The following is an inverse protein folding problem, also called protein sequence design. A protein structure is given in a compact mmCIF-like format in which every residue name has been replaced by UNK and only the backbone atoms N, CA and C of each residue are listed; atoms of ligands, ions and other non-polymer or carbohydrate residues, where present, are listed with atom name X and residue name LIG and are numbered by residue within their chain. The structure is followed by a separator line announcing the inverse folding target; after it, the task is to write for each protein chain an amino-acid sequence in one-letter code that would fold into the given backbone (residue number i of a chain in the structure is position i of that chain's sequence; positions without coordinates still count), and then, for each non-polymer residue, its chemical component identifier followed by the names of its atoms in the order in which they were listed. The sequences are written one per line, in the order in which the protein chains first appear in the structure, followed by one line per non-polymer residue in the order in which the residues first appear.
data_IF_656982910662
#
_entry.id   IF_656982910662
#
_cell.length_a   1.000
_cell.length_b   1.000
_cell.length_c   1.000
_cell.angle_alpha   90.00
_cell.angle_beta   90.00
_cell.angle_gamma   90.00
#
_symmetry.space_group_name_H-M   'P 1'
#
loop_
_entity.id
_entity.type
_entity.pdbx_description
1 polymer ?
#
# COMPACT_ATOMS: atom_id res chain seq x y z
N UNK A 1 -22.27 -17.05 -46.80
CA UNK A 1 -21.00 -17.23 -47.49
C UNK A 1 -20.70 -15.78 -47.75
N UNK A 2 -19.19 -15.55 -47.82
CA UNK A 2 -18.97 -13.99 -47.90
C UNK A 2 -18.72 -13.36 -46.85
N UNK A 3 -17.51 -12.73 -45.95
CA UNK A 3 -16.67 -12.86 -46.21
C UNK A 3 -15.66 -11.86 -45.10
N UNK A 4 -14.07 -12.19 -44.96
CA UNK A 4 -13.34 -12.31 -44.24
C UNK A 4 -12.43 -10.74 -44.40
N UNK A 5 -11.90 -10.49 -43.71
CA UNK A 5 -10.52 -9.46 -43.45
C UNK A 5 -9.47 -9.84 -42.24
N UNK A 6 -8.00 -10.02 -43.38
CA UNK A 6 -6.59 -10.82 -42.57
C UNK A 6 -6.19 -9.56 -41.91
N UNK A 7 -5.43 -9.64 -40.55
CA UNK A 7 -4.79 -8.72 -40.18
C UNK A 7 -3.25 -9.50 -39.67
N UNK A 8 -2.33 -7.92 -40.26
CA UNK A 8 -0.98 -7.77 -40.79
C UNK A 8 0.44 -8.13 -39.58
N UNK A 9 0.97 -8.36 -40.06
CA UNK A 9 2.51 -8.48 -39.23
C UNK A 9 3.08 -6.95 -38.84
N UNK A 10 3.31 -7.46 -37.55
CA UNK A 10 4.46 -6.08 -37.29
C UNK A 10 6.07 -6.78 -37.36
N UNK A 11 7.07 -5.81 -37.71
CA UNK A 11 8.59 -6.54 -37.56
C UNK A 11 9.12 -6.15 -36.36
N UNK A 12 9.80 -6.28 -35.53
CA UNK A 12 11.27 -5.68 -34.80
C UNK A 12 11.99 -4.68 -35.09
N UNK A 13 12.94 -3.79 -33.96
CA UNK A 13 13.91 -2.80 -34.02
C UNK A 13 14.41 -3.09 -32.70
N UNK A 14 16.00 -3.69 -32.87
CA UNK A 14 16.80 -3.55 -31.54
C UNK A 14 18.01 -3.04 -31.82
N UNK A 15 17.64 -1.74 -31.19
CA UNK A 15 18.60 -0.70 -31.30
C UNK A 15 19.38 -0.17 -29.70
N UNK A 16 20.88 -0.55 -29.80
CA UNK A 16 21.86 -0.22 -28.90
C UNK A 16 22.02 1.24 -28.97
N UNK A 17 22.74 2.14 -28.22
CA UNK A 17 23.05 3.45 -28.15
C UNK A 17 24.45 3.55 -27.15
N UNK A 18 25.65 3.24 -27.97
CA UNK A 18 26.81 3.60 -27.27
C UNK A 18 27.82 4.43 -28.13
N UNK A 19 28.07 5.41 -27.50
CA UNK A 19 29.71 6.27 -28.16
C UNK A 19 29.98 7.62 -28.15
N UNK A 20 30.20 8.37 -27.60
CA UNK A 20 31.20 9.36 -27.81
C UNK A 20 31.44 10.35 -26.68
N UNK A 21 33.01 10.45 -26.29
CA UNK A 21 34.02 10.79 -26.89
C UNK A 21 35.56 10.75 -26.24
N UNK A 22 36.30 10.82 -27.11
CA UNK A 22 37.84 10.27 -27.20
C UNK A 22 38.34 11.67 -27.09
N UNK A 23 39.76 11.35 -25.72
CA UNK A 23 41.16 12.67 -26.16
C UNK A 23 42.12 12.45 -24.98
N UNK A 24 43.00 11.73 -24.75
CA UNK A 24 43.85 11.96 -24.38
C UNK A 24 45.12 13.12 -23.43
N UNK A 25 45.36 12.50 -22.52
CA UNK A 25 47.06 12.63 -22.03
C UNK A 25 47.31 13.88 -21.22
N UNK A 26 47.63 13.88 -19.80
CA UNK A 26 49.02 14.19 -19.96
C UNK A 26 49.83 13.53 -18.30
N UNK A 27 51.04 12.81 -18.24
CA UNK A 27 51.87 12.93 -17.68
C UNK A 27 52.12 13.52 -16.12
N UNK A 28 52.44 12.77 -15.08
CA UNK A 28 52.77 13.77 -13.63
C UNK A 28 53.21 12.50 -13.30
N UNK A 29 54.28 12.16 -13.05
CA UNK A 29 54.97 11.03 -11.67
C UNK A 29 54.10 10.89 -10.86
N UNK A 30 54.65 9.87 -9.93
CA UNK A 30 55.21 9.02 -8.97
C UNK A 30 55.09 9.38 -7.12
N UNK A 31 54.05 8.87 -6.75
CA UNK A 31 55.04 8.23 -5.53
C UNK A 31 54.36 7.04 -4.78
N UNK A 32 54.54 5.75 -5.09
CA UNK A 32 53.98 5.15 -3.69
C UNK A 32 55.17 4.86 -2.21
N UNK A 33 54.77 4.50 -1.29
CA UNK A 33 55.28 3.21 -0.54
C UNK A 33 54.12 2.78 -0.02
N UNK A 34 53.61 1.74 0.07
CA UNK A 34 53.05 0.56 1.12
C UNK A 34 53.23 0.81 2.56
N UNK A 35 52.02 0.46 3.09
CA UNK A 35 51.61 -0.19 4.49
C UNK A 35 50.84 -1.59 4.21
N UNK A 36 51.29 -2.81 4.06
CA UNK A 36 50.52 -4.15 4.79
C UNK A 36 49.64 -4.11 5.43
N UNK A 37 48.68 -4.74 5.82
CA UNK A 37 48.11 -5.76 6.38
C UNK A 37 47.42 -6.62 5.74
N UNK A 38 48.05 -7.76 5.71
CA UNK A 38 47.43 -8.95 5.33
C UNK A 38 46.63 -9.39 6.04
N UNK A 39 45.23 -10.22 5.29
CA UNK A 39 44.68 -11.09 5.77
C UNK A 39 43.57 -11.53 6.71
N UNK A 40 42.22 -11.77 6.02
CA UNK A 40 41.27 -12.42 6.25
C UNK A 40 41.22 -14.06 6.59
N UNK A 41 39.93 -14.81 6.97
CA UNK A 41 39.07 -14.76 6.57
C UNK A 41 37.99 -15.52 7.93
N UNK A 42 37.00 -15.78 7.55
CA UNK A 42 36.00 -16.79 8.55
C UNK A 42 34.11 -16.03 8.62
N UNK A 43 33.29 -15.70 7.86
CA UNK A 43 32.21 -16.55 8.84
C UNK A 43 31.32 -16.50 7.51
N UNK A 44 30.38 -17.70 7.29
CA UNK A 44 29.96 -18.05 6.14
C UNK A 44 28.27 -17.47 6.25
N UNK A 45 27.69 -16.89 4.71
CA UNK A 45 26.34 -17.34 4.34
C UNK A 45 25.21 -17.96 5.24
N UNK A 46 24.34 -16.88 5.77
CA UNK A 46 23.36 -16.80 5.86
C UNK A 46 22.42 -16.30 4.29
N UNK A 47 22.02 -17.44 3.90
CA UNK A 47 20.84 -17.18 3.07
C UNK A 47 19.72 -16.76 3.69
N UNK A 48 19.48 -15.98 3.30
CA UNK A 48 18.08 -15.79 4.05
C UNK A 48 17.10 -15.61 2.89
N UNK A 49 16.39 -16.91 2.61
CA UNK A 49 15.32 -16.53 0.95
C UNK A 49 14.68 -15.41 0.94
N UNK A 50 14.46 -15.13 -0.02
CA UNK A 50 13.65 -13.93 -0.49
C UNK A 50 12.47 -14.49 -0.56
N UNK A 51 11.61 -14.41 0.26
CA UNK A 51 10.11 -14.73 0.77
C UNK A 51 9.42 -13.65 0.04
N UNK A 52 9.39 -13.37 -0.80
CA UNK A 52 8.22 -12.33 -1.93
C UNK A 52 7.92 -11.47 -0.94
N UNK A 53 8.44 -10.72 -0.47
CA UNK A 53 7.38 -9.32 -0.03
C UNK A 53 7.44 -8.61 -0.44
N UNK A 54 5.73 -8.33 -0.72
CA UNK A 54 4.70 -7.55 -0.90
C UNK A 54 5.29 -5.84 -0.59
N UNK A 55 5.37 -5.19 -1.60
CA UNK A 55 5.68 -3.95 -1.35
C UNK A 55 5.29 -3.82 0.09
N UNK A 56 6.27 -3.48 1.39
CA UNK A 56 5.70 -3.40 2.66
C UNK A 56 4.90 -1.87 2.47
N UNK A 57 3.82 -1.58 2.88
CA UNK A 57 3.24 -0.46 3.37
C UNK A 57 3.75 -0.48 4.91
N UNK A 58 3.65 0.96 5.30
CA UNK A 58 4.56 1.21 6.88
C UNK A 58 3.41 0.79 7.70
N UNK A 59 3.38 -0.52 8.47
CA UNK A 59 2.62 -0.82 9.50
C UNK A 59 3.12 -0.82 10.70
N UNK A 60 4.37 0.45 10.90
CA UNK A 60 4.95 0.40 12.14
C UNK A 60 4.35 0.95 13.49
N UNK A 61 3.07 1.43 12.68
CA UNK A 61 2.25 2.40 13.92
C UNK A 61 0.59 2.50 13.06
N UNK A 62 -0.29 2.89 14.08
CA UNK A 62 -1.72 2.62 13.47
C UNK A 62 -2.29 3.33 12.61
N UNK A 63 -1.55 4.89 12.74
CA UNK A 63 -1.39 5.70 11.97
C UNK A 63 -0.86 5.49 10.37
N UNK A 64 -0.07 4.83 10.64
CA UNK A 64 0.22 4.57 8.93
C UNK A 64 -0.46 3.37 8.14
N UNK A 65 -0.47 2.40 9.24
CA UNK A 65 -1.14 1.16 8.72
C UNK A 65 -2.39 1.67 8.01
N UNK A 66 -3.53 2.77 8.69
CA UNK A 66 -4.50 3.49 8.07
C UNK A 66 -4.52 4.15 7.35
N UNK A 67 -3.30 5.01 7.11
CA UNK A 67 -2.87 5.74 5.85
C UNK A 67 -2.92 5.10 4.61
N UNK A 68 -1.96 3.65 4.82
CA UNK A 68 -1.59 3.17 3.62
C UNK A 68 -3.38 2.34 3.22
N UNK A 69 -3.61 1.83 4.18
CA UNK A 69 -5.28 1.46 3.74
C UNK A 69 -5.79 2.21 2.59
N UNK A 70 -6.12 3.39 3.30
CA UNK A 70 -6.83 4.06 2.79
C UNK A 70 -6.18 4.94 1.09
N UNK A 71 -4.68 5.03 0.84
CA UNK A 71 -4.09 5.17 -0.34
C UNK A 71 -4.42 4.18 -0.50
N UNK A 72 -3.85 2.92 -0.41
CA UNK A 72 -4.55 1.67 -1.45
C UNK A 72 -6.08 1.66 -2.02
N UNK A 73 -7.34 2.14 -1.03
CA UNK A 73 -8.30 2.24 -1.57
C UNK A 73 -8.72 3.33 -2.61
N UNK A 74 -8.08 4.47 -2.31
CA UNK A 74 -8.27 5.63 -3.24
C UNK A 74 -7.54 5.45 -4.53
N UNK A 75 -6.66 4.77 -4.66
CA UNK A 75 -5.86 4.34 -5.86
C UNK A 75 -6.25 3.00 -6.73
N UNK A 76 -7.68 2.61 -5.89
CA UNK A 76 -8.42 1.47 -6.31
C UNK A 76 -7.44 0.11 -6.66
N UNK A 77 -6.81 -0.16 -5.82
CA UNK A 77 -5.84 -1.32 -5.10
C UNK A 77 -6.41 -2.49 -4.21
N UNK A 78 -7.66 -2.83 -4.56
CA UNK A 78 -8.32 -3.88 -3.61
C UNK A 78 -7.74 -4.78 -3.28
N UNK A 79 -6.66 -5.27 -3.50
CA UNK A 79 -5.56 -6.21 -3.20
C UNK A 79 -4.31 -5.97 -2.17
N UNK A 80 -4.07 -4.75 -2.18
CA UNK A 80 -3.36 -4.03 -1.26
C UNK A 80 -4.20 -3.88 -0.10
N UNK A 81 -5.29 -2.92 -0.58
CA UNK A 81 -5.95 -2.98 0.89
C UNK A 81 -6.41 -4.08 1.47
N UNK A 82 -7.10 -5.16 0.88
CA UNK A 82 -7.09 -6.37 1.90
C UNK A 82 -5.85 -6.78 2.44
N UNK A 83 -4.60 -6.74 1.81
CA UNK A 83 -3.62 -7.23 3.29
C UNK A 83 -3.43 -6.58 3.60
N UNK A 84 -3.71 -5.22 3.84
CA UNK A 84 -3.30 -4.37 4.99
C UNK A 84 -4.47 -4.11 6.33
N UNK A 85 -5.74 -5.47 5.69
CA UNK A 85 -6.79 -5.58 6.62
C UNK A 85 -6.42 -6.47 7.24
N UNK A 86 -7.07 -6.98 8.72
CA UNK A 86 -7.14 -7.78 9.44
C UNK A 86 -8.61 -8.14 10.27
N UNK A 87 -8.02 -9.50 10.90
CA UNK A 87 -9.35 -9.94 11.86
C UNK A 87 -9.18 -9.45 12.68
N UNK A 88 -9.99 -9.06 13.89
CA UNK A 88 -9.63 -8.75 15.36
C UNK A 88 -9.94 -10.22 15.87
N UNK A 89 -9.41 -10.13 17.56
CA UNK A 89 -9.72 -11.49 17.76
C UNK A 89 -11.25 -11.52 18.21
N UNK A 90 -12.18 -13.01 18.03
CA UNK A 90 -13.62 -12.56 18.55
C UNK A 90 -13.70 -13.94 19.35
N UNK A 91 -13.94 -13.75 20.89
CA UNK A 91 -13.84 -14.73 21.92
C UNK A 91 -12.29 -15.52 21.93
N UNK A 92 -13.05 -16.77 21.20
CA UNK A 92 -11.58 -18.08 21.12
C UNK A 92 -11.42 -18.30 19.68
N UNK A 93 -11.60 -17.11 18.93
CA UNK A 93 -10.94 -17.15 17.69
C UNK A 93 -9.88 -15.90 17.55
N UNK A 94 -8.46 -16.28 17.32
CA UNK A 94 -7.53 -15.55 17.80
C UNK A 94 -7.57 -14.22 16.50
N UNK A 95 -7.02 -13.18 16.71
CA UNK A 95 -6.57 -12.29 15.47
C UNK A 95 -5.81 -12.96 14.71
N UNK A 96 -6.23 -12.13 13.41
CA UNK A 96 -5.19 -12.80 11.94
C UNK A 96 -5.20 -11.86 10.77
N UNK A 97 -3.85 -11.47 10.63
CA UNK A 97 -3.47 -10.49 9.15
C UNK A 97 -4.14 -11.00 8.16
N UNK A 98 -4.69 -9.94 6.86
CA UNK A 98 -4.37 -10.35 5.38
C UNK A 98 -3.73 -10.87 5.00
N UNK A 99 -4.12 -12.13 4.10
CA UNK A 99 -2.90 -13.01 3.48
C UNK A 99 -3.27 -12.75 1.84
N UNK A 100 -2.43 -13.39 1.21
CA UNK A 100 -2.78 -13.62 -0.32
C UNK A 100 -3.81 -14.64 -0.18
N UNK A 101 -3.59 -15.88 0.27
CA UNK A 101 -5.10 -16.40 0.45
C UNK A 101 -6.22 -16.20 0.58
N UNK A 102 -6.05 -15.22 1.62
CA UNK A 102 -7.89 -14.48 2.07
C UNK A 102 -8.19 -13.42 1.10
N UNK A 103 -6.80 -12.86 0.85
CA UNK A 103 -7.29 -11.83 -0.57
C UNK A 103 -7.08 -11.95 -2.30
N UNK A 104 -7.74 -13.51 -2.04
CA UNK A 104 -7.23 -14.51 -3.52
C UNK A 104 -8.75 -13.90 -3.98
N UNK A 105 -8.80 -12.97 -5.70
CA UNK A 105 -10.03 -12.65 -6.19
C UNK A 105 -10.57 -14.17 -6.51
N UNK A 106 -9.72 -15.39 -7.16
CA UNK A 106 -10.41 -16.60 -7.57
C UNK A 106 -10.87 -17.03 -6.16
N UNK A 107 -10.75 -17.02 -4.75
CA UNK A 107 -12.10 -17.76 -4.23
C UNK A 107 -13.12 -16.97 -3.71
N UNK A 108 -14.24 -17.52 -3.41
CA UNK A 108 -15.50 -16.71 -3.06
C UNK A 108 -15.45 -15.65 -2.21
N UNK A 109 -14.50 -16.21 -1.11
CA UNK A 109 -14.50 -15.49 -0.50
C UNK A 109 -13.52 -13.86 -0.49
N UNK A 110 -12.08 -14.13 -1.10
CA UNK A 110 -11.61 -13.30 -1.60
C UNK A 110 -12.25 -12.45 -2.56
N UNK A 111 -13.21 -12.71 -3.44
CA UNK A 111 -13.85 -11.71 -4.10
C UNK A 111 -14.93 -11.06 -3.61
N UNK A 112 -15.44 -11.60 -2.57
CA UNK A 112 -16.36 -10.93 -1.32
C UNK A 112 -15.48 -9.61 -1.15
N UNK A 113 -14.39 -9.99 -0.64
CA UNK A 113 -13.83 -8.50 0.61
C UNK A 113 -13.61 -7.66 -0.64
N UNK A 114 -13.01 -7.94 -1.80
CA UNK A 114 -12.27 -7.00 -2.80
C UNK A 114 -13.40 -6.51 -3.44
N UNK A 115 -14.57 -6.88 -3.37
CA UNK A 115 -15.82 -6.21 -3.71
C UNK A 115 -16.32 -5.17 -3.14
N UNK A 116 -15.91 -5.78 -1.86
CA UNK A 116 -16.48 -5.01 -0.74
C UNK A 116 -15.37 -3.62 -0.69
N UNK A 117 -13.98 -3.98 -0.44
CA UNK A 117 -12.91 -2.86 -0.63
C UNK A 117 -13.23 -1.66 -2.00
N UNK A 118 -13.51 -2.09 -2.96
CA UNK A 118 -14.06 -1.44 -4.35
C UNK A 118 -14.95 -0.11 -3.98
N UNK A 119 -16.16 -0.58 -3.07
CA UNK A 119 -17.55 -0.02 -2.86
C UNK A 119 -16.73 1.78 -1.81
N UNK A 120 -15.59 1.76 -0.92
CA UNK A 120 -15.06 2.41 -0.70
C UNK A 120 -14.85 3.23 -0.94
N UNK A 121 -13.99 3.07 -2.28
CA UNK A 121 -13.23 4.29 -3.25
C UNK A 121 -14.56 5.40 -4.05
N UNK A 122 -15.23 4.96 -3.86
CA UNK A 122 -16.45 5.68 -4.50
C UNK A 122 -16.62 6.93 -3.23
N UNK A 123 -16.88 6.51 -2.25
CA UNK A 123 -16.73 7.38 -1.10
C UNK A 123 -15.85 7.78 -0.23
N UNK A 124 -14.41 7.76 -0.79
CA UNK A 124 -13.29 8.05 -0.19
C UNK A 124 -12.38 8.96 -0.58
N UNK A 125 -12.72 8.56 -2.12
CA UNK A 125 -11.92 9.51 -3.25
C UNK A 125 -12.43 11.22 -3.57
N UNK A 126 -11.50 11.71 -2.99
CA UNK A 126 -12.08 13.65 -3.32
C UNK A 126 -12.60 13.57 -4.89
N UNK A 127 -13.31 14.82 -5.21
CA UNK A 127 -13.90 15.75 -6.19
C UNK A 127 -12.87 17.00 -7.07
N UNK A 128 -11.84 17.27 -7.64
CA UNK A 128 -11.85 16.31 -8.32
C UNK A 128 -10.68 14.96 -8.18
N UNK A 129 -10.71 13.80 -8.72
CA UNK A 129 -9.65 12.95 -8.17
C UNK A 129 -8.41 13.16 -8.46
N UNK A 130 -7.33 13.22 -7.46
CA UNK A 130 -5.90 12.42 -7.49
C UNK A 130 -5.37 11.16 -8.28
N UNK A 131 -3.84 11.45 -9.46
CA UNK A 131 -3.80 10.51 -9.35
C UNK A 131 -2.45 9.91 -8.36
N UNK A 132 -1.78 10.49 -7.77
CA UNK A 132 -1.45 10.63 -5.88
C UNK A 132 -2.29 10.95 -5.15
N UNK A 133 -3.09 10.44 -4.25
CA UNK A 133 -3.44 11.14 -3.13
C UNK A 133 -2.75 10.76 -2.19
N UNK A 134 -2.60 12.21 -1.61
CA UNK A 134 -2.12 12.50 -0.36
C UNK A 134 -2.26 11.85 0.54
N UNK A 135 -1.97 11.04 1.63
CA UNK A 135 -2.99 10.78 2.65
C UNK A 135 -2.17 11.03 3.88
N UNK A 136 -3.33 11.60 4.92
CA UNK A 136 -2.61 11.92 6.70
C UNK A 136 -2.93 11.61 7.32
N UNK A 137 -3.02 11.02 8.40
CA UNK A 137 -4.08 10.92 9.51
C UNK A 137 -2.96 11.32 10.86
N UNK A 138 -4.03 12.17 11.67
CA UNK A 138 -3.49 12.61 12.93
C UNK A 138 -3.15 11.32 14.27
N UNK A 139 -2.23 12.18 14.78
CA UNK A 139 -1.52 10.84 16.34
C UNK A 139 -3.11 10.41 17.08
N UNK A 140 -3.30 9.22 17.55
CA UNK A 140 -4.84 8.72 17.98
C UNK A 140 -4.00 8.05 18.73
N UNK A 141 -4.70 8.21 20.34
CA UNK A 141 -4.22 7.51 21.27
C UNK A 141 -4.80 5.69 21.42
N UNK A 142 -3.49 5.23 21.39
CA UNK A 142 -3.99 3.94 21.15
C UNK A 142 -4.25 3.25 22.81
N UNK A 143 -4.98 2.39 22.95
CA UNK A 143 -5.25 1.21 24.34
C UNK A 143 -4.48 0.48 24.67
N UNK A 144 -3.16 -0.06 24.52
CA UNK A 144 -2.74 -1.83 24.40
C UNK A 144 -2.47 -1.31 22.63
N UNK A 145 -2.93 -2.95 22.12
CA UNK A 145 -2.26 -3.17 20.56
C UNK A 145 -3.96 -2.72 19.94
N UNK A 146 -4.79 -2.01 20.33
CA UNK A 146 -6.12 -1.41 19.66
C UNK A 146 -5.66 0.28 19.52
N UNK A 147 -6.65 0.88 18.43
CA UNK A 147 -6.83 2.04 18.15
C UNK A 147 -8.06 2.38 17.65
N UNK A 148 -9.18 3.27 17.82
CA UNK A 148 -9.96 3.91 16.62
C UNK A 148 -9.69 5.24 15.91
N UNK A 149 -9.53 5.13 15.12
CA UNK A 149 -9.41 6.70 14.05
C UNK A 149 -10.30 7.03 13.42
N UNK A 150 -10.67 8.07 13.89
CA UNK A 150 -12.39 9.18 13.43
C UNK A 150 -12.03 9.62 12.22
N UNK A 151 -13.31 9.68 11.26
CA UNK A 151 -12.68 9.82 10.27
C UNK A 151 -12.18 11.41 9.71
N UNK A 152 -12.68 12.53 10.76
CA UNK A 152 -12.16 13.74 10.66
C UNK A 152 -10.65 13.60 11.32
N UNK A 153 -9.95 12.75 11.35
CA UNK A 153 -8.41 12.80 11.22
C UNK A 153 -7.73 12.38 10.57
N UNK A 154 -8.47 11.52 9.24
CA UNK A 154 -7.66 11.07 8.39
C UNK A 154 -8.08 12.52 7.45
N UNK A 155 -7.10 12.79 6.52
CA UNK A 155 -7.21 13.35 5.42
C UNK A 155 -6.78 12.86 3.99
N UNK A 156 -7.17 13.30 2.74
CA UNK A 156 -7.03 12.73 1.57
C UNK A 156 -7.07 13.93 0.41
N UNK A 157 -5.77 14.25 -0.44
CA UNK A 157 -6.03 15.71 -0.67
C UNK A 157 -5.89 16.83 0.24
N UNK A 158 -5.84 16.86 1.51
CA UNK A 158 -6.11 18.32 2.44
C UNK A 158 -7.93 18.06 2.97
N UNK A 159 -8.50 17.30 2.07
CA UNK A 159 -9.70 16.66 2.77
C UNK A 159 -10.36 16.06 3.99
N UNK A 160 -10.64 16.39 4.96
CA UNK A 160 -11.10 15.43 6.01
C UNK A 160 -11.80 14.12 5.39
N UNK A 161 -11.68 12.79 5.59
CA UNK A 161 -12.60 11.63 4.88
C UNK A 161 -13.72 11.81 5.57
N UNK A 162 -14.67 12.11 6.17
CA UNK A 162 -15.54 12.68 6.84
C UNK A 162 -16.60 13.04 5.47
N UNK A 163 -15.41 14.46 5.56
CA UNK A 163 -16.04 15.47 4.42
C UNK A 163 -16.46 14.55 2.71
N UNK A 164 -15.44 14.05 2.65
CA UNK A 164 -15.63 13.30 1.42
C UNK A 164 -16.65 12.27 1.11
N UNK A 165 -16.57 11.47 2.30
CA UNK A 165 -17.39 10.57 2.38
C UNK A 165 -19.39 11.21 2.36
N UNK A 166 -19.57 12.07 2.93
CA UNK A 166 -20.67 13.39 3.40
C UNK A 166 -20.77 13.82 1.64
N UNK A 167 -19.80 14.35 1.17
CA UNK A 167 -19.84 14.55 -0.22
C UNK A 167 -20.44 13.61 -1.52
N UNK A 168 -20.40 12.48 -1.39
CA UNK A 168 -20.54 11.26 -2.07
C UNK A 168 -21.96 10.64 -1.35
N UNK A 169 -22.67 11.23 -0.22
CA UNK A 169 -23.41 10.79 0.24
C UNK A 169 -24.82 11.68 -0.09
N UNK A 170 -25.94 10.82 -0.29
CA UNK A 170 -27.16 11.35 -0.60
C UNK A 170 -28.08 10.88 0.94
N UNK A 171 -29.13 12.33 1.40
CA UNK A 171 -29.98 12.00 2.44
C UNK A 171 -29.18 11.50 3.48
N UNK A 172 -27.64 12.02 4.02
CA UNK A 172 -27.14 12.73 5.18
C UNK A 172 -26.37 13.86 5.13
N UNK A 173 -26.61 14.45 6.45
CA UNK A 173 -26.24 15.87 6.53
C UNK A 173 -24.72 15.82 7.39
N UNK A 174 -24.11 17.00 7.69
CA UNK A 174 -22.81 17.10 8.64
C UNK A 174 -23.04 16.17 10.02
N UNK A 175 -22.47 15.61 10.62
CA UNK A 175 -22.60 14.95 12.40
C UNK A 175 -23.92 14.29 12.27
N UNK A 176 -24.39 13.72 11.06
CA UNK A 176 -25.84 12.15 11.09
C UNK A 176 -24.72 11.39 11.13
N UNK A 177 -23.59 10.94 10.48
CA UNK A 177 -22.89 10.43 10.38
C UNK A 177 -21.23 10.32 10.71
N UNK A 178 -21.15 9.47 11.93
CA UNK A 178 -20.10 9.04 12.45
C UNK A 178 -19.13 7.80 11.58
N UNK A 179 -18.30 7.98 11.21
CA UNK A 179 -17.06 7.04 10.59
C UNK A 179 -16.12 6.51 11.28
N UNK A 180 -15.66 5.25 11.72
CA UNK A 180 -14.70 5.30 12.48
C UNK A 180 -13.53 4.57 12.04
N UNK A 181 -12.37 4.33 11.93
CA UNK A 181 -11.34 2.98 11.20
C UNK A 181 -10.80 2.30 12.53
N UNK A 182 -10.86 1.29 12.45
CA UNK A 182 -10.36 0.55 13.85
C UNK A 182 -8.92 -0.29 13.21
N UNK A 183 -8.04 0.26 13.87
CA UNK A 183 -6.94 -0.87 13.66
C UNK A 183 -6.11 -1.58 14.88
N UNK A 184 -5.65 -2.76 14.69
CA UNK A 184 -5.26 -3.55 15.89
C UNK A 184 -3.70 -4.04 15.06
N UNK A 185 -2.72 -3.97 16.25
CA UNK A 185 -1.81 -4.91 16.15
C UNK A 185 -1.73 -6.55 16.49
N UNK A 186 -1.65 -7.28 14.95
CA UNK A 186 -1.60 -7.95 14.80
C UNK A 186 0.17 -8.76 14.50
N UNK A 187 0.78 -9.89 15.21
CA UNK A 187 2.29 -10.12 14.99
C UNK A 187 2.87 -8.86 14.90
N UNK A 188 3.30 -8.20 15.91
CA UNK A 188 4.00 -6.58 15.58
C UNK A 188 3.32 -5.63 14.70
N UNK A 189 2.70 -6.18 14.01
CA UNK A 189 2.19 -5.09 12.64
C UNK A 189 0.58 -4.71 13.34
N UNK A 190 0.85 -3.20 12.38
CA UNK A 190 -1.31 -2.75 12.68
C UNK A 190 -1.50 -2.73 11.48
N UNK A 191 -2.81 -3.03 11.51
CA UNK A 191 -4.08 -3.40 10.46
C UNK A 191 -5.20 -3.09 10.39
N UNK A 192 -5.57 -2.96 9.53
CA UNK A 192 -7.27 -2.09 9.61
C UNK A 192 -8.13 -3.46 10.09
N UNK A 193 -9.19 -3.14 11.21
CA UNK A 193 -9.51 -4.84 11.35
C UNK A 193 -11.30 -4.13 11.16
N UNK A 194 -11.41 -2.92 11.24
CA UNK A 194 -13.06 -2.34 11.21
C UNK A 194 -13.23 -1.16 10.57
N UNK A 195 -14.26 -0.95 9.99
CA UNK A 195 -14.79 0.19 9.89
C UNK A 195 -16.22 0.19 10.24
N UNK A 196 -16.09 1.37 11.51
CA UNK A 196 -17.66 1.15 11.84
C UNK A 196 -18.07 2.51 11.43
N UNK A 197 -19.70 2.61 11.00
CA UNK A 197 -20.28 3.60 10.23
C UNK A 197 -21.87 3.68 11.54
N UNK A 198 -21.74 4.97 11.75
CA UNK A 198 -23.24 4.73 12.93
C UNK A 198 -23.87 6.23 12.81
N UNK A 199 -25.07 6.08 12.07
CA UNK A 199 -25.89 6.66 11.81
C UNK A 199 -27.17 7.72 12.95
N UNK A 200 -27.06 9.07 13.41
CA UNK A 200 -27.80 9.57 14.33
C UNK A 200 -28.61 10.17 14.05
#
# INVERSE_FOLDING_TARGET
MAGGVLMAAVMTLTGCSSGSDDSEKETGSSNSPAADSEKAPGSEQGDASDTGQASSADQSTAESAVAAWVTAVVKNQPKEACLLMGEAATGSKPARAGTEATCDSNSPEGAKILESIGKFRESFTPDPPSADPEVEVAETPATGDETVVPAEKITVDGQTLDKIILSRSTGVEAGQLDVQVHSSKIDDRWYVTNIGFDIG
#
